data_IF_162643850673
#
_entry.id   IF_162643850673
#
_cell.length_a   1.000
_cell.length_b   1.000
_cell.length_c   1.000
_cell.angle_alpha   90.00
_cell.angle_beta   90.00
_cell.angle_gamma   90.00
#
_symmetry.space_group_name_H-M   'P 1'
#
loop_
_entity.id
_entity.type
_entity.pdbx_description
1 polymer ?
#
# COMPACT_ATOMS: atom_id res chain seq x y z
N UNK A 1 -4.95 -11.16 -1.70
CA UNK A 1 -3.36 -11.34 -1.79
C UNK A 1 -2.84 -12.67 -2.80
N UNK A 2 -1.81 -12.12 -3.24
CA UNK A 2 -1.36 -13.40 -3.86
C UNK A 2 -1.05 -14.85 -3.14
N UNK A 3 -0.82 -15.66 -3.96
CA UNK A 3 -0.26 -16.78 -3.32
C UNK A 3 1.63 -16.79 -2.54
N UNK A 4 1.91 -16.43 -2.93
CA UNK A 4 3.71 -15.84 -2.89
C UNK A 4 3.55 -15.46 -2.04
N UNK A 5 2.55 -13.52 -1.37
CA UNK A 5 2.33 -12.84 -0.16
C UNK A 5 2.22 -13.62 0.53
N UNK A 6 0.86 -14.79 0.40
CA UNK A 6 0.35 -14.96 1.72
C UNK A 6 1.10 -16.51 2.15
N UNK A 7 2.31 -17.19 1.53
CA UNK A 7 3.28 -17.88 1.78
C UNK A 7 3.98 -16.96 2.84
N UNK A 8 4.44 -16.10 2.36
CA UNK A 8 5.68 -14.92 3.07
C UNK A 8 4.77 -14.73 4.71
N UNK A 9 3.90 -14.72 4.42
CA UNK A 9 3.32 -13.95 5.87
C UNK A 9 2.72 -15.26 6.52
N UNK A 10 2.67 -16.51 6.21
CA UNK A 10 2.65 -18.00 6.71
C UNK A 10 4.23 -18.05 7.61
N UNK A 11 5.25 -17.78 6.75
CA UNK A 11 6.15 -18.02 7.19
C UNK A 11 6.90 -17.36 8.75
N UNK A 12 7.26 -18.12 9.67
CA UNK A 12 7.73 -17.83 10.61
C UNK A 12 9.28 -16.82 10.04
N UNK A 13 9.36 -15.73 9.67
CA UNK A 13 10.27 -14.97 9.01
C UNK A 13 10.85 -14.11 10.17
N UNK A 14 12.26 -14.06 10.55
CA UNK A 14 12.70 -13.60 11.60
C UNK A 14 12.67 -11.96 11.53
N UNK A 15 12.66 -11.44 12.76
CA UNK A 15 12.46 -10.01 12.73
C UNK A 15 13.62 -9.70 13.20
N UNK A 16 14.04 -8.16 11.98
CA UNK A 16 15.54 -7.46 12.83
C UNK A 16 15.71 -7.52 14.13
N UNK A 17 16.78 -7.27 14.30
CA UNK A 17 17.15 -6.58 15.94
C UNK A 17 16.64 -5.29 15.19
N UNK A 18 16.01 -5.05 16.36
CA UNK A 18 15.02 -3.29 15.81
C UNK A 18 16.05 -2.11 16.54
N UNK A 19 17.11 -2.38 17.31
CA UNK A 19 18.13 -1.54 17.62
C UNK A 19 19.27 -1.70 16.51
N UNK A 20 19.29 -1.95 15.73
CA UNK A 20 20.45 -2.25 14.39
C UNK A 20 19.74 -1.44 13.15
N UNK A 21 20.32 -0.17 13.30
CA UNK A 21 19.17 0.46 12.09
C UNK A 21 19.55 0.09 10.85
N UNK A 22 21.10 -0.57 10.61
CA UNK A 22 20.80 -1.25 9.26
C UNK A 22 19.97 -2.13 9.08
N UNK A 23 20.31 -3.27 9.67
CA UNK A 23 19.40 -4.60 9.92
C UNK A 23 17.91 -4.40 9.68
N UNK A 24 16.92 -3.29 10.36
CA UNK A 24 15.70 -2.23 10.44
C UNK A 24 15.49 -2.06 9.06
N UNK A 25 16.52 -1.52 8.44
CA UNK A 25 16.25 -0.67 6.96
C UNK A 25 16.67 -2.03 6.00
N UNK A 26 17.19 -3.22 6.16
CA UNK A 26 17.62 -3.67 5.18
C UNK A 26 16.22 -4.59 5.22
N UNK A 27 15.34 -5.07 6.29
CA UNK A 27 13.93 -5.74 6.53
C UNK A 27 13.74 -5.06 5.58
N UNK A 28 13.32 -4.02 5.81
CA UNK A 28 11.84 -2.90 5.43
C UNK A 28 11.95 -3.07 3.84
N UNK A 29 13.45 -3.03 3.13
CA UNK A 29 13.20 -2.67 1.90
C UNK A 29 12.84 -4.26 1.02
N UNK A 30 13.67 -4.95 1.88
CA UNK A 30 13.17 -6.83 1.54
C UNK A 30 11.52 -6.96 1.55
N UNK A 31 10.97 -5.97 2.55
CA UNK A 31 9.70 -6.46 3.00
C UNK A 31 8.75 -5.53 1.29
N UNK A 32 9.43 -4.10 1.37
CA UNK A 32 8.70 -3.56 0.02
C UNK A 32 8.80 -4.10 -1.06
N UNK A 33 9.82 -4.74 -1.41
CA UNK A 33 10.31 -5.70 -2.86
C UNK A 33 9.12 -6.57 -2.98
N UNK A 34 8.98 -7.14 -1.84
CA UNK A 34 7.33 -7.92 -2.11
C UNK A 34 5.88 -7.51 -2.66
N UNK A 35 5.89 -6.08 -2.11
CA UNK A 35 4.52 -4.92 -2.55
C UNK A 35 4.54 -4.66 -3.84
N UNK A 36 5.97 -4.57 -4.01
CA UNK A 36 6.15 -3.25 -5.68
C UNK A 36 6.00 -4.58 -6.40
N UNK A 37 5.81 -3.52 -7.67
CA UNK A 37 6.01 -4.45 -9.03
C UNK A 37 7.45 -4.76 -9.67
N UNK A 38 7.84 -5.81 -9.94
CA UNK A 38 9.43 -5.52 -10.04
C UNK A 38 9.64 -4.85 -11.15
N UNK A 39 9.07 -4.54 -12.10
CA UNK A 39 9.04 -3.48 -13.20
C UNK A 39 9.38 -1.77 -12.24
N UNK A 40 8.94 -1.78 -11.27
CA UNK A 40 8.93 -0.18 -10.87
C UNK A 40 9.61 -0.19 -9.59
N UNK A 41 10.15 -1.36 -8.85
CA UNK A 41 11.09 -1.21 -8.32
C UNK A 41 12.53 -1.11 -8.01
N UNK A 42 12.87 0.25 -7.72
CA UNK A 42 13.96 1.21 -7.32
C UNK A 42 14.56 0.90 -6.31
N UNK A 43 15.33 0.23 -6.17
CA UNK A 43 16.17 0.05 -4.69
C UNK A 43 16.25 0.91 -3.96
N UNK A 44 17.20 1.62 -5.07
CA UNK A 44 18.16 2.74 -4.41
C UNK A 44 17.40 4.21 -3.51
N UNK A 45 15.90 4.20 -4.50
CA UNK A 45 14.55 5.12 -4.15
C UNK A 45 14.37 4.67 -2.71
N UNK A 46 13.84 3.34 -2.66
CA UNK A 46 13.14 2.67 -1.90
C UNK A 46 14.13 2.38 -0.64
N UNK A 47 14.92 2.35 -0.09
CA UNK A 47 16.26 2.74 0.84
C UNK A 47 16.05 3.68 1.09
N UNK A 48 16.29 4.75 0.10
CA UNK A 48 15.74 6.12 0.45
C UNK A 48 15.49 6.91 1.34
N UNK A 49 13.87 6.06 0.94
CA UNK A 49 12.30 6.10 1.53
C UNK A 49 12.75 5.49 2.85
N UNK A 50 12.99 4.31 2.59
CA UNK A 50 13.21 3.70 4.05
C UNK A 50 13.81 4.37 5.51
N UNK A 51 15.25 4.93 4.87
CA UNK A 51 16.32 5.46 5.73
C UNK A 51 15.43 7.00 6.50
N UNK A 52 14.68 7.47 5.56
CA UNK A 52 13.81 9.06 6.13
C UNK A 52 12.95 8.54 7.16
N UNK A 53 12.25 7.03 7.09
CA UNK A 53 11.20 6.85 7.11
C UNK A 53 11.88 6.26 9.30
N UNK A 54 12.93 5.38 8.41
CA UNK A 54 13.40 5.33 10.09
C UNK A 54 13.89 6.13 10.81
N UNK A 55 14.71 7.20 10.52
CA UNK A 55 15.08 8.23 10.94
C UNK A 55 13.89 9.31 11.65
N UNK A 56 12.94 9.35 11.40
CA UNK A 56 11.85 10.09 11.62
C UNK A 56 11.21 9.82 12.74
N UNK A 57 11.14 8.28 12.66
CA UNK A 57 10.15 7.30 13.55
C UNK A 57 10.67 6.89 14.94
N UNK A 58 10.07 7.26 15.90
CA UNK A 58 10.72 7.35 17.39
C UNK A 58 10.47 5.38 17.72
N UNK A 59 9.36 4.83 17.08
CA UNK A 59 9.44 3.63 17.79
C UNK A 59 9.20 2.89 16.17
N UNK A 60 9.60 2.20 15.47
CA UNK A 60 9.95 1.60 14.08
C UNK A 60 9.22 0.02 14.10
N UNK A 61 9.79 -0.51 15.43
CA UNK A 61 9.23 -1.69 15.67
C UNK A 61 7.73 -1.56 15.98
N UNK A 62 7.19 -0.96 16.66
CA UNK A 62 5.59 -0.69 16.82
C UNK A 62 4.83 -0.16 15.98
N UNK A 63 5.78 0.78 14.58
CA UNK A 63 4.76 1.21 13.56
C UNK A 63 4.18 -0.04 12.73
N UNK A 64 5.09 -1.12 12.41
CA UNK A 64 5.28 -2.40 11.71
C UNK A 64 3.92 -3.46 12.40
N UNK A 65 4.52 -3.91 13.80
CA UNK A 65 4.15 -4.80 14.20
C UNK A 65 2.68 -4.47 15.02
N UNK A 66 2.17 -3.56 15.35
CA UNK A 66 1.47 -3.05 15.77
C UNK A 66 0.01 -3.02 15.04
N UNK A 67 0.51 -2.71 14.03
CA UNK A 67 -0.68 -3.00 12.44
C UNK A 67 -1.06 -4.52 12.39
N UNK A 68 -0.41 -5.33 12.38
CA UNK A 68 -0.44 -6.77 12.33
C UNK A 68 -1.46 -7.40 13.94
N UNK A 69 -1.04 -6.80 14.64
CA UNK A 69 -1.59 -7.28 16.03
C UNK A 69 -2.95 -6.24 16.25
N UNK A 70 -3.38 -4.87 15.59
CA UNK A 70 -4.55 -4.88 16.05
C UNK A 70 -5.99 -5.40 16.08
N UNK A 71 -6.60 -5.57 16.53
CA UNK A 71 -7.85 -6.43 16.85
C UNK A 71 -8.92 -5.91 15.97
N UNK A 72 -9.42 -6.53 14.96
CA UNK A 72 -10.59 -6.26 14.24
C UNK A 72 -11.86 -6.02 15.19
N UNK A 73 -12.25 -4.70 15.59
CA UNK A 73 -12.96 -4.45 16.04
C UNK A 73 -14.79 -5.19 15.37
N UNK A 74 -15.53 -4.26 16.20
CA UNK A 74 -17.01 -5.20 15.46
C UNK A 74 -16.87 -4.27 13.90
N UNK A 75 -17.09 -5.03 13.30
CA UNK A 75 -17.25 -5.09 11.48
C UNK A 75 -18.22 -3.84 11.64
N UNK A 76 -18.20 -2.91 10.97
CA UNK A 76 -19.19 -1.38 10.63
C UNK A 76 -19.31 -2.21 9.66
N UNK A 77 -20.51 -2.53 9.04
CA UNK A 77 -21.44 -3.12 8.51
C UNK A 77 -22.10 -1.87 7.79
N UNK A 78 -21.31 -0.66 7.88
CA UNK A 78 -21.77 0.63 7.06
C UNK A 78 -22.23 -0.21 5.41
N UNK A 79 -23.18 0.57 4.97
CA UNK A 79 -23.00 -0.09 3.03
C UNK A 79 -22.40 1.39 2.60
N UNK A 80 -21.33 0.56 1.28
CA UNK A 80 -20.62 1.41 0.76
C UNK A 80 -21.78 2.63 -0.32
N UNK A 81 -23.31 1.87 -0.45
CA UNK A 81 -23.95 2.91 -1.27
C UNK A 81 -24.43 4.18 0.23
N UNK A 82 -24.00 4.28 1.69
CA UNK A 82 -24.16 5.19 1.86
C UNK A 82 -22.87 6.20 2.12
N UNK A 83 -22.20 6.28 1.33
CA UNK A 83 -20.79 6.95 1.31
C UNK A 83 -21.19 7.80 0.32
N UNK A 84 -21.68 9.55 0.30
CA UNK A 84 -22.09 10.55 -0.15
C UNK A 84 -21.16 11.45 -0.70
N UNK A 85 -19.78 11.24 -0.08
CA UNK A 85 -18.98 11.80 -0.62
C UNK A 85 -18.22 11.38 -2.09
N UNK A 86 -17.57 12.32 -3.16
CA UNK A 86 -16.91 11.77 -4.49
C UNK A 86 -15.87 11.19 -4.30
N UNK A 87 -15.61 9.93 -4.55
CA UNK A 87 -14.40 9.16 -3.90
C UNK A 87 -13.59 8.84 -5.31
N UNK A 88 -12.54 8.98 -5.17
CA UNK A 88 -11.55 8.51 -6.60
C UNK A 88 -10.42 7.38 -5.76
N UNK A 89 -10.89 6.24 -6.19
CA UNK A 89 -9.77 5.09 -6.24
C UNK A 89 -9.14 5.02 -7.41
N UNK A 90 -7.40 4.85 -6.70
CA UNK A 90 -6.36 4.98 -7.16
C UNK A 90 -5.81 3.60 -6.59
N UNK A 91 -5.74 2.77 -8.01
CA UNK A 91 -4.83 1.30 -7.60
C UNK A 91 -4.07 0.62 -8.34
N UNK A 92 -3.46 -0.31 -8.32
CA UNK A 92 -2.37 -1.01 -8.91
C UNK A 92 -2.98 -2.34 -9.56
N UNK A 93 -3.01 -2.35 -10.60
CA UNK A 93 -3.33 -3.98 -11.19
C UNK A 93 -2.57 -5.01 -10.89
N UNK A 94 -1.60 -4.89 -10.29
CA UNK A 94 -0.57 -6.04 -10.58
C UNK A 94 -0.61 -6.07 -8.95
N UNK A 95 -0.97 -5.38 -7.54
CA UNK A 95 -1.48 -5.48 -6.21
C UNK A 95 -1.21 -6.46 -5.92
N UNK A 96 -0.31 -7.46 -5.17
CA UNK A 96 0.03 -8.77 -4.63
C UNK A 96 -1.09 -9.01 -3.09
N UNK A 97 -0.99 -7.83 -2.76
CA UNK A 97 -1.66 -7.16 -1.31
C UNK A 97 -3.17 -7.43 -1.35
N UNK A 98 -3.65 -6.28 -1.85
CA UNK A 98 -5.14 -6.14 -2.55
C UNK A 98 -5.60 -6.78 -3.44
N UNK A 99 -6.01 -7.29 -4.40
CA UNK A 99 -6.18 -8.05 -5.85
C UNK A 99 -6.95 -7.24 -6.13
N UNK A 100 -6.98 -6.35 -7.86
CA UNK A 100 -7.74 -5.42 -7.93
C UNK A 100 -9.08 -5.43 -8.25
N UNK A 101 -9.32 -6.83 -8.24
CA UNK A 101 -10.98 -6.79 -7.79
C UNK A 101 -11.72 -5.83 -6.85
N UNK A 102 -10.75 -5.74 -5.72
CA UNK A 102 -11.32 -4.74 -4.32
C UNK A 102 -11.53 -3.73 -4.78
N UNK A 103 -10.62 -3.17 -5.39
CA UNK A 103 -10.57 -1.56 -6.47
C UNK A 103 -12.17 -1.51 -7.06
N UNK A 104 -12.06 -2.36 -7.71
CA UNK A 104 -13.24 -2.39 -8.60
C UNK A 104 -14.96 -2.84 -8.04
N UNK A 105 -14.75 -3.65 -6.70
CA UNK A 105 -16.05 -3.88 -5.81
C UNK A 105 -16.06 -2.24 -5.20
N UNK A 106 -15.51 -1.48 -4.89
CA UNK A 106 -15.11 -0.23 -4.34
C UNK A 106 -15.75 0.34 -5.34
N UNK A 107 -15.63 0.65 -5.98
CA UNK A 107 -16.04 1.69 -7.76
C UNK A 107 -17.47 1.03 -8.07
N UNK A 108 -17.78 0.30 -7.73
CA UNK A 108 -18.86 -0.24 -8.03
C UNK A 108 -20.34 0.07 -6.62
N UNK A 109 -19.34 -0.31 -5.52
CA UNK A 109 -20.72 0.19 -4.43
C UNK A 109 -20.58 1.67 -4.10
N UNK A 110 -19.93 2.28 -4.69
CA UNK A 110 -20.25 3.69 -3.89
C UNK A 110 -20.48 4.74 -4.93
N UNK A 111 -21.50 5.05 -4.81
CA UNK A 111 -22.41 6.00 -6.20
C UNK A 111 -21.32 6.98 -6.55
N UNK A 112 -20.67 7.60 -6.00
CA UNK A 112 -19.85 8.42 -6.81
C UNK A 112 -18.26 8.40 -6.58
N UNK A 113 -18.33 6.79 -6.76
CA UNK A 113 -16.54 6.79 -7.10
C UNK A 113 -16.60 6.82 -8.31
N UNK A 114 -15.06 7.47 -8.93
CA UNK A 114 -13.93 7.53 -9.67
C UNK A 114 -12.91 5.87 -9.65
N UNK A 115 -12.67 4.97 -10.43
CA UNK A 115 -11.72 3.96 -10.33
C UNK A 115 -10.48 4.84 -11.56
N UNK A 116 -8.99 4.94 -10.92
CA UNK A 116 -8.02 5.25 -12.13
C UNK A 116 -7.11 4.17 -11.98
N UNK A 117 -7.20 2.77 -12.42
CA UNK A 117 -6.06 1.57 -13.00
C UNK A 117 -4.67 2.19 -12.85
N UNK A 118 -3.31 1.65 -12.20
CA UNK A 118 -2.40 1.83 -12.75
C UNK A 118 -1.90 0.53 -12.99
N UNK A 119 -1.77 0.12 -14.40
CA UNK A 119 -1.42 -0.65 -15.22
C UNK A 119 0.05 -1.13 -14.80
N UNK A 120 0.01 -2.30 -13.95
CA UNK A 120 1.18 -3.61 -13.59
C UNK A 120 2.06 -2.81 -12.49
N UNK A 121 1.10 -1.56 -11.82
CA UNK A 121 1.62 -1.36 -10.58
C UNK A 121 1.30 -2.37 -9.63
N UNK A 122 1.97 -2.26 -8.47
CA UNK A 122 1.66 -3.56 -7.09
C UNK A 122 1.16 -2.49 -6.23
N UNK A 123 1.56 -2.89 -4.66
CA UNK A 123 0.96 -2.04 -3.10
C UNK A 123 2.34 -1.26 -3.51
N UNK A 124 2.52 -0.23 -3.64
CA UNK A 124 3.03 0.74 -3.64
C UNK A 124 2.71 2.29 -4.14
N UNK A 125 3.37 2.89 -3.65
CA UNK A 125 2.74 4.64 -3.80
C UNK A 125 3.15 4.83 -5.41
N UNK A 126 2.29 5.64 -6.26
CA UNK A 126 2.43 5.57 -7.55
C UNK A 126 3.83 5.65 -8.03
N UNK A 127 4.53 4.80 -9.05
CA UNK A 127 5.64 5.32 -9.51
C UNK A 127 6.10 6.53 -10.38
N UNK A 128 6.73 7.19 -10.93
CA UNK A 128 7.40 8.41 -11.39
C UNK A 128 6.96 8.21 -12.51
N UNK A 129 5.99 7.37 -14.12
CA UNK A 129 5.95 7.08 -14.86
C UNK A 129 4.16 7.83 -14.99
N UNK A 130 3.64 7.19 -13.65
CA UNK A 130 2.24 7.53 -13.16
C UNK A 130 1.98 8.85 -12.70
N UNK A 131 2.81 9.68 -12.28
CA UNK A 131 2.47 11.11 -11.30
C UNK A 131 1.50 11.88 -11.94
N UNK A 132 2.24 12.26 -13.50
CA UNK A 132 1.18 12.48 -14.28
C UNK A 132 -0.26 12.89 -14.45
N UNK A 133 -0.82 11.25 -14.81
CA UNK A 133 -2.36 10.80 -14.66
C UNK A 133 -2.99 11.02 -13.47
N UNK A 134 -2.19 10.61 -12.19
CA UNK A 134 -2.62 10.58 -10.90
C UNK A 134 -2.80 12.52 -10.27
N UNK A 135 -1.73 12.90 -10.42
CA UNK A 135 -1.90 14.02 -10.36
C UNK A 135 -3.43 14.71 -10.71
N UNK A 136 -2.90 14.61 -12.11
CA UNK A 136 -4.62 15.01 -13.08
C UNK A 136 -5.97 14.41 -12.55
N UNK A 137 -5.42 13.65 -12.12
CA UNK A 137 -7.06 12.60 -11.51
C UNK A 137 -7.21 13.17 -10.33
N UNK A 138 -6.18 13.60 -9.07
CA UNK A 138 -6.43 14.25 -8.63
C UNK A 138 -7.27 15.48 -8.02
N UNK A 139 -6.34 16.54 -9.48
CA UNK A 139 -6.87 17.62 -9.14
C UNK A 139 -7.76 17.98 -9.56
N UNK A 140 -8.44 17.44 -10.91
CA UNK A 140 -10.09 17.22 -11.74
C UNK A 140 -10.94 17.29 -10.37
N UNK A 141 -10.78 16.08 -9.13
CA UNK A 141 -11.30 15.55 -8.65
C UNK A 141 -11.89 16.20 -7.20
N UNK A 142 -10.92 16.92 -7.09
CA UNK A 142 -10.63 17.64 -5.90
C UNK A 142 -11.23 19.45 -5.99
N UNK A 143 -11.24 19.91 -7.56
CA UNK A 143 -11.92 20.98 -7.99
C UNK A 143 -13.29 21.30 -8.13
N UNK A 144 -13.93 20.33 -7.85
CA UNK A 144 -15.21 20.08 -8.19
C UNK A 144 -16.10 20.50 -6.86
#
# INVERSE_FOLDING_TARGET
>A
MSEELRAYFAAEVPLPDWTERTAVIDYLVDYERRLEAAEYFDEAHVRALVERIVDRTNDVAASVINHALAEEGELVRGRLDDIAAPTLGIHGTADPLFPYGHAEALARGIPRAELLPLEGVGHQMPPRPWWTPVIAAMLRHTSG
#
